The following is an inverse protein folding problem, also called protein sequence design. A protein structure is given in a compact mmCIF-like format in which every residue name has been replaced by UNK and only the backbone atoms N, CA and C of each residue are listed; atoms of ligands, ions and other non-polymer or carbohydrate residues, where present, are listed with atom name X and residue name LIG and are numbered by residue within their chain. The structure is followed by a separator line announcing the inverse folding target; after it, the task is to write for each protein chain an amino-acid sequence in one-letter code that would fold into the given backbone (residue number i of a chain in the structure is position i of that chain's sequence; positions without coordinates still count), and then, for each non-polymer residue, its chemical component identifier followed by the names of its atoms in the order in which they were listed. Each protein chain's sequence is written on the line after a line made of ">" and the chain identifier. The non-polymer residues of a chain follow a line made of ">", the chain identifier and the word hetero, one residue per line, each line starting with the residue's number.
data_IF_535893254688
#
_entry.id   IF_535893254688
#
_cell.length_a   1.000
_cell.length_b   1.000
_cell.length_c   1.000
_cell.angle_alpha   90.00
_cell.angle_beta   90.00
_cell.angle_gamma   90.00
#
_symmetry.space_group_name_H-M   'P 1'
#
loop_
_entity.id
_entity.type
_entity.pdbx_description
1 polymer ?
#
# COMPACT_ATOMS: atom_id res chain seq x y z
N UNK A 1 9.60 24.04 53.16
CA UNK A 1 9.36 24.89 54.96
C UNK A 1 10.66 25.73 55.17
N UNK A 2 10.84 26.67 54.84
CA UNK A 2 11.76 27.64 55.48
C UNK A 2 11.35 28.91 55.43
N UNK A 3 10.85 29.69 56.50
CA UNK A 3 10.30 31.24 56.18
C UNK A 3 11.24 32.01 56.63
N UNK A 4 11.01 33.18 56.48
CA UNK A 4 11.54 34.70 56.60
C UNK A 4 10.82 35.76 56.84
N UNK A 5 10.05 36.33 57.92
CA UNK A 5 9.06 37.44 57.95
C UNK A 5 10.24 38.43 58.44
N UNK A 6 9.14 39.33 57.23
CA UNK A 6 9.36 40.84 57.25
C UNK A 6 8.51 41.49 58.49
N UNK A 7 8.88 42.50 59.53
CA UNK A 7 7.78 42.88 60.33
C UNK A 7 8.78 44.21 60.92
N UNK A 8 8.14 45.48 60.07
CA UNK A 8 8.35 46.81 60.53
C UNK A 8 7.10 46.80 61.96
N UNK A 9 7.39 47.49 62.66
CA UNK A 9 6.90 48.18 63.39
C UNK A 9 7.55 49.75 64.96
N UNK A 10 6.95 51.06 64.06
CA UNK A 10 7.10 52.01 64.79
C UNK A 10 7.05 52.21 66.13
N UNK A 11 7.64 53.17 67.19
CA UNK A 11 7.21 53.77 68.54
C UNK A 11 7.66 55.09 68.29
N UNK A 12 6.59 56.10 68.71
CA UNK A 12 6.78 57.69 68.66
C UNK A 12 6.40 57.99 70.45
N UNK A 13 7.08 58.68 71.14
CA UNK A 13 6.84 59.65 71.92
C UNK A 13 8.60 60.52 72.28
N UNK A 14 8.37 61.86 72.42
CA UNK A 14 7.23 62.94 72.71
C UNK A 14 8.01 64.14 73.06
N UNK A 15 7.71 65.43 72.00
CA UNK A 15 7.49 66.99 73.14
C UNK A 15 8.39 67.30 73.77
N UNK A 16 9.43 68.56 73.38
CA UNK A 16 9.32 69.64 73.74
C UNK A 16 10.29 70.93 73.30
N UNK A 17 9.98 72.17 73.17
CA UNK A 17 10.08 73.50 73.01
C UNK A 17 11.13 74.13 73.92
N UNK A 18 11.96 75.01 73.82
CA UNK A 18 12.33 76.65 73.31
C UNK A 18 13.42 76.88 73.14
N UNK A 19 13.46 78.13 72.46
CA UNK A 19 14.69 79.33 71.74
C UNK A 19 15.46 79.62 72.70
N UNK A 20 16.87 79.35 72.84
CA UNK A 20 17.22 81.22 72.70
C UNK A 20 18.94 81.31 73.12
N UNK A 21 19.50 81.81 71.63
CA UNK A 21 20.92 82.36 71.61
C UNK A 21 22.31 81.51 71.57
N UNK A 22 23.07 81.79 71.08
CA UNK A 22 24.10 83.13 70.20
C UNK A 22 25.32 82.49 70.05
N UNK A 23 26.09 82.56 68.76
CA UNK A 23 27.28 82.41 68.52
C UNK A 23 28.35 81.52 69.00
N UNK A 24 28.69 80.59 67.24
CA UNK A 24 29.65 80.77 66.98
C UNK A 24 29.30 80.21 65.76
N UNK A 25 30.56 81.27 65.47
CA UNK A 25 30.64 80.68 63.50
C UNK A 25 32.07 80.27 63.49
N UNK A 26 32.16 79.09 63.31
CA UNK A 26 32.87 78.01 62.70
C UNK A 26 32.59 76.61 61.92
N UNK A 27 33.13 75.40 61.07
CA UNK A 27 32.89 75.30 60.01
C UNK A 27 32.31 73.90 60.07
N UNK A 28 30.84 74.17 60.48
CA UNK A 28 30.38 72.47 60.38
C UNK A 28 29.80 71.86 58.97
N UNK A 29 29.97 72.65 57.91
CA UNK A 29 29.54 72.03 56.53
C UNK A 29 30.54 71.04 56.51
N UNK A 30 32.29 71.17 56.94
CA UNK A 30 33.29 70.89 56.69
C UNK A 30 32.61 69.02 56.89
N UNK A 31 32.49 69.03 58.36
CA UNK A 31 32.54 67.56 58.70
C UNK A 31 31.26 66.85 58.31
N UNK A 32 29.94 67.45 58.17
CA UNK A 32 28.92 66.88 57.59
C UNK A 32 29.31 66.42 56.03
N UNK A 33 29.54 67.84 55.37
CA UNK A 33 29.93 66.84 53.61
C UNK A 33 31.34 65.81 53.65
N UNK A 34 31.92 65.79 54.78
CA UNK A 34 33.28 64.55 54.64
C UNK A 34 32.58 63.37 55.19
N UNK A 35 31.30 63.42 56.23
CA UNK A 35 31.29 62.54 56.28
C UNK A 35 30.17 61.92 55.72
N UNK A 36 28.96 62.62 54.70
CA UNK A 36 28.06 62.16 53.12
C UNK A 36 29.07 61.53 52.19
N UNK A 37 30.32 62.48 51.85
CA UNK A 37 31.10 61.96 50.70
C UNK A 37 32.03 60.61 51.47
N UNK A 38 31.98 60.16 52.56
CA UNK A 38 32.41 59.13 52.78
C UNK A 38 31.41 58.05 53.27
N UNK A 39 30.14 58.58 53.38
CA UNK A 39 29.32 57.48 53.10
C UNK A 39 28.72 57.73 51.64
N UNK A 40 28.65 57.94 50.81
CA UNK A 40 28.62 58.25 49.23
C UNK A 40 30.06 57.03 48.64
N UNK A 41 31.16 57.23 49.16
CA UNK A 41 32.18 56.17 49.26
C UNK A 41 31.65 55.04 49.67
N UNK A 42 31.23 54.56 51.14
CA UNK A 42 30.69 53.66 51.20
C UNK A 42 29.73 52.71 50.65
N UNK A 43 28.48 54.04 50.28
CA UNK A 43 27.62 53.01 49.16
C UNK A 43 27.80 52.56 47.92
N UNK A 44 28.75 53.54 47.24
CA UNK A 44 29.41 52.66 46.20
C UNK A 44 30.53 51.56 46.16
N UNK A 45 30.50 51.56 47.23
CA UNK A 45 31.58 50.09 47.17
C UNK A 45 30.49 48.83 47.95
N UNK A 46 29.33 49.33 48.52
CA UNK A 46 28.55 48.19 48.70
C UNK A 46 27.68 48.03 47.31
N UNK A 47 27.20 48.52 46.25
CA UNK A 47 27.07 48.93 45.13
C UNK A 47 27.88 47.99 44.26
N UNK A 48 28.96 48.00 44.01
CA UNK A 48 30.05 47.54 43.44
C UNK A 48 30.17 45.91 43.99
N UNK A 49 30.47 45.66 45.19
CA UNK A 49 30.79 44.86 45.95
C UNK A 49 29.39 43.59 45.64
N UNK A 50 27.88 44.34 45.24
CA UNK A 50 26.90 43.57 45.23
C UNK A 50 26.91 43.38 43.53
N UNK A 51 27.66 44.40 42.94
CA UNK A 51 27.26 43.55 41.24
C UNK A 51 28.95 42.74 41.15
N UNK A 52 29.72 42.90 41.96
CA UNK A 52 30.56 41.41 42.12
C UNK A 52 29.81 40.40 41.99
N UNK A 53 29.09 40.23 43.73
CA UNK A 53 28.46 38.86 44.00
C UNK A 53 27.08 38.58 43.21
N UNK A 54 26.61 39.12 42.30
CA UNK A 54 25.75 38.91 40.82
C UNK A 54 26.32 38.35 39.98
N UNK A 55 27.49 39.25 39.47
CA UNK A 55 28.34 38.70 38.42
C UNK A 55 28.89 37.08 38.55
N UNK A 56 29.69 36.89 40.10
CA UNK A 56 30.05 35.64 40.35
C UNK A 56 28.81 34.65 40.67
N UNK A 57 27.91 34.97 40.83
CA UNK A 57 26.57 33.86 40.74
C UNK A 57 25.98 33.70 39.56
N UNK A 58 26.08 34.64 38.57
CA UNK A 58 25.97 34.27 37.18
C UNK A 58 27.11 34.07 36.37
N UNK A 59 28.37 33.50 36.93
CA UNK A 59 29.51 32.98 36.08
C UNK A 59 29.08 31.52 36.78
N UNK A 60 29.01 31.61 37.98
CA UNK A 60 28.89 30.18 38.83
C UNK A 60 27.40 29.47 37.90
N UNK A 61 26.61 29.88 37.73
CA UNK A 61 25.10 29.31 37.32
C UNK A 61 25.46 29.04 35.93
N UNK A 62 26.39 30.10 35.32
CA UNK A 62 26.84 29.43 33.83
C UNK A 62 27.59 28.48 33.27
N UNK A 63 28.39 28.21 34.61
CA UNK A 63 29.49 27.33 34.03
C UNK A 63 28.59 25.78 34.51
N UNK A 64 28.01 26.02 35.63
CA UNK A 64 27.36 24.80 35.93
C UNK A 64 26.55 24.20 34.47
N UNK A 65 25.91 25.33 34.00
CA UNK A 65 24.59 24.72 32.77
C UNK A 65 25.75 24.28 31.55
N UNK A 66 26.69 24.61 31.48
CA UNK A 66 27.02 24.26 30.55
C UNK A 66 28.08 22.79 30.83
N UNK A 67 28.68 22.93 31.80
CA UNK A 67 28.99 21.40 32.17
C UNK A 67 27.71 20.53 32.28
N UNK A 68 26.50 20.72 32.21
CA UNK A 68 25.59 19.79 32.40
C UNK A 68 25.11 19.80 31.21
N UNK A 69 25.68 20.88 30.11
CA UNK A 69 24.86 20.56 28.60
C UNK A 69 26.21 19.26 27.89
N UNK A 70 27.30 20.30 28.27
CA UNK A 70 28.38 18.91 27.73
C UNK A 70 27.93 17.47 27.87
N UNK A 71 27.43 16.97 29.45
CA UNK A 71 27.45 16.12 30.23
C UNK A 71 27.07 15.06 28.89
N UNK A 72 25.48 16.21 28.71
CA UNK A 72 24.25 15.63 28.33
C UNK A 72 24.54 15.13 26.46
N UNK A 73 25.28 15.93 26.35
CA UNK A 73 25.82 15.92 24.58
C UNK A 73 26.47 15.03 24.20
N UNK A 74 27.15 14.51 25.47
CA UNK A 74 27.84 13.02 25.65
C UNK A 74 27.62 12.08 25.74
N UNK A 75 26.23 11.63 26.73
CA UNK A 75 25.78 10.91 26.70
C UNK A 75 24.87 10.30 25.60
N UNK A 76 23.72 11.77 25.00
CA UNK A 76 23.30 11.71 24.29
C UNK A 76 23.87 11.04 22.83
N UNK A 77 25.07 11.61 22.30
CA UNK A 77 26.14 10.86 21.34
C UNK A 77 26.55 9.45 21.89
N UNK A 78 26.32 9.04 22.81
CA UNK A 78 26.81 7.46 23.37
C UNK A 78 25.28 6.38 22.95
N UNK A 79 24.95 7.28 23.34
CA UNK A 79 23.24 6.52 23.22
C UNK A 79 22.63 6.43 21.55
N UNK A 80 22.93 7.39 20.65
CA UNK A 80 23.19 7.26 19.16
C UNK A 80 23.65 6.14 18.64
N UNK A 81 24.79 6.62 19.17
CA UNK A 81 26.18 5.75 18.55
C UNK A 81 25.88 4.28 18.43
N UNK A 82 25.20 3.57 20.35
CA UNK A 82 25.20 2.15 20.00
C UNK A 82 24.16 1.93 19.84
N UNK A 83 22.84 2.55 19.45
CA UNK A 83 21.55 2.74 18.85
C UNK A 83 21.87 2.16 17.82
N UNK A 84 22.57 3.06 16.60
CA UNK A 84 22.86 3.28 15.05
C UNK A 84 23.85 1.58 14.97
N UNK A 85 24.94 1.16 15.90
CA UNK A 85 25.37 0.46 15.69
C UNK A 85 24.68 -0.89 15.61
N UNK A 86 23.70 -1.23 16.73
CA UNK A 86 22.54 -1.92 16.43
C UNK A 86 21.67 -2.12 15.40
N UNK A 87 21.63 -0.83 14.74
CA UNK A 87 20.15 -0.51 13.98
C UNK A 87 21.22 -0.60 12.02
N UNK A 88 22.26 -0.29 12.49
CA UNK A 88 22.85 -0.68 11.13
C UNK A 88 23.16 -1.80 10.76
N UNK A 89 23.56 -2.84 11.84
CA UNK A 89 23.67 -4.14 11.45
C UNK A 89 22.45 -4.76 11.40
N UNK A 90 21.62 -4.70 11.95
CA UNK A 90 19.86 -5.24 11.74
C UNK A 90 19.46 -4.92 10.44
N UNK A 91 19.38 -3.23 9.60
CA UNK A 91 19.11 -3.01 8.09
C UNK A 91 19.74 -3.72 7.27
N UNK A 92 21.22 -3.62 7.64
CA UNK A 92 22.45 -4.68 6.61
C UNK A 92 21.74 -5.61 6.98
N UNK A 93 21.43 -6.91 7.77
CA UNK A 93 20.27 -8.14 7.41
C UNK A 93 19.49 -8.27 6.98
N UNK A 94 18.44 -7.30 6.93
CA UNK A 94 17.53 -7.11 6.97
C UNK A 94 16.98 -6.53 4.88
N UNK A 95 18.07 -5.90 4.74
CA UNK A 95 18.41 -5.60 3.56
C UNK A 95 19.21 -6.89 2.37
N UNK A 96 19.98 -7.80 3.45
CA UNK A 96 20.76 -9.02 2.34
C UNK A 96 19.88 -10.30 2.90
N UNK A 97 18.61 -10.14 3.42
CA UNK A 97 17.60 -11.13 3.83
C UNK A 97 17.13 -11.21 2.76
N UNK A 98 16.76 -13.02 2.32
CA UNK A 98 16.07 -13.22 1.65
C UNK A 98 14.43 -12.82 1.37
N UNK A 99 13.81 -12.47 0.56
CA UNK A 99 12.23 -11.90 0.39
C UNK A 99 11.77 -12.71 1.11
N UNK A 100 10.36 -12.04 1.65
CA UNK A 100 9.14 -12.49 2.41
C UNK A 100 8.77 -13.78 1.45
N UNK A 101 8.52 -14.65 2.19
CA UNK A 101 8.13 -16.08 1.36
C UNK A 101 6.64 -16.44 1.28
N UNK A 102 6.02 -15.58 2.34
CA UNK A 102 4.58 -15.67 2.39
C UNK A 102 3.82 -14.53 2.92
N UNK A 103 2.47 -14.51 2.60
CA UNK A 103 2.17 -12.76 2.96
C UNK A 103 2.11 -12.69 4.27
N UNK A 104 2.07 -13.61 5.76
CA UNK A 104 2.53 -13.25 6.78
C UNK A 104 3.88 -12.88 6.79
N UNK A 105 5.05 -13.85 6.13
CA UNK A 105 6.11 -12.92 6.42
C UNK A 105 6.27 -11.62 5.77
N UNK A 106 5.53 -11.47 4.60
CA UNK A 106 5.38 -9.98 4.05
C UNK A 106 5.10 -8.76 5.01
N UNK A 107 3.68 -9.57 6.02
CA UNK A 107 3.41 -8.46 6.99
C UNK A 107 4.54 -8.16 8.27
N UNK A 108 4.97 -9.16 8.37
CA UNK A 108 5.99 -9.13 9.48
C UNK A 108 7.31 -7.88 9.23
N UNK A 109 7.60 -8.23 7.59
CA UNK A 109 8.45 -7.10 6.90
C UNK A 109 8.11 -5.47 7.48
N UNK A 110 6.75 -5.52 6.97
CA UNK A 110 5.60 -4.11 7.51
C UNK A 110 6.06 -3.84 8.41
N UNK A 111 5.53 -5.22 9.84
CA UNK A 111 5.35 -4.34 11.29
C UNK A 111 6.94 -3.93 11.00
N UNK A 112 7.96 -4.36 11.11
CA UNK A 112 9.33 -4.20 11.45
C UNK A 112 9.72 -3.08 11.28
N UNK A 113 9.34 -3.11 9.85
CA UNK A 113 9.77 -1.24 8.97
C UNK A 113 9.03 -0.54 9.71
N UNK A 114 7.84 -0.51 10.03
CA UNK A 114 6.99 0.56 11.25
C UNK A 114 7.53 0.73 12.15
N UNK A 115 8.25 -0.52 13.08
CA UNK A 115 8.63 -0.05 14.20
C UNK A 115 10.10 0.65 14.12
N UNK A 116 11.10 0.32 13.13
CA UNK A 116 12.08 0.95 12.64
C UNK A 116 12.23 2.60 12.15
N UNK A 117 11.05 2.84 11.33
CA UNK A 117 10.28 4.42 11.41
C UNK A 117 10.60 4.74 12.86
N UNK A 118 10.05 4.39 13.28
CA UNK A 118 9.33 5.68 14.69
C UNK A 118 10.73 5.30 15.76
N UNK A 119 11.16 4.34 15.67
CA UNK A 119 12.95 3.95 16.12
C UNK A 119 13.40 5.47 15.99
N UNK A 120 13.78 5.60 14.37
CA UNK A 120 14.45 6.77 13.80
C UNK A 120 13.62 7.79 13.77
N UNK A 121 12.49 8.13 14.25
CA UNK A 121 11.59 9.70 14.58
C UNK A 121 12.49 10.02 15.55
N UNK A 122 12.08 9.14 16.81
CA UNK A 122 12.60 9.23 17.85
C UNK A 122 14.32 9.82 18.00
N UNK A 123 15.31 9.41 17.72
CA UNK A 123 16.18 9.56 17.64
C UNK A 123 16.82 10.60 16.68
N UNK A 124 15.84 11.01 15.88
CA UNK A 124 15.95 12.32 14.90
C UNK A 124 16.29 13.48 15.55
N UNK A 125 14.86 13.66 17.06
CA UNK A 125 15.08 14.55 17.82
C UNK A 125 16.59 15.09 18.68
N UNK A 126 16.84 13.65 19.27
CA UNK A 126 18.09 13.67 20.12
C UNK A 126 18.90 13.66 18.97
N UNK A 127 19.65 13.68 18.11
CA UNK A 127 20.15 14.15 17.03
C UNK A 127 20.35 15.63 16.34
N UNK A 128 18.86 15.86 16.32
CA UNK A 128 18.82 17.81 16.18
C UNK A 128 19.61 18.38 17.48
N UNK A 129 18.76 17.91 18.53
CA UNK A 129 19.11 18.46 19.74
C UNK A 129 20.89 18.70 20.26
N UNK A 130 21.58 17.24 20.05
CA UNK A 130 22.81 17.44 20.14
C UNK A 130 23.74 18.11 18.97
N UNK A 131 23.26 18.31 18.01
CA UNK A 131 23.56 18.98 16.48
C UNK A 131 23.35 20.81 16.84
N UNK A 132 22.17 21.31 17.48
CA UNK A 132 22.21 22.69 18.28
C UNK A 132 22.54 22.53 19.03
N UNK A 133 23.01 22.09 20.20
CA UNK A 133 23.48 22.24 21.91
C UNK A 133 25.43 22.53 20.99
N UNK A 134 25.84 21.12 19.95
CA UNK A 134 27.47 21.48 19.97
C UNK A 134 27.57 22.54 19.24
N UNK A 135 26.41 23.34 18.73
CA UNK A 135 27.39 24.40 18.53
C UNK A 135 27.59 25.75 19.50
N UNK A 136 27.17 25.82 20.55
CA UNK A 136 27.13 26.60 21.90
C UNK A 136 28.58 26.10 22.26
N UNK A 137 29.47 25.05 22.11
CA UNK A 137 30.49 24.89 22.34
C UNK A 137 32.02 24.97 21.55
N UNK A 138 31.51 25.98 20.41
CA UNK A 138 32.52 26.29 19.09
C UNK A 138 33.21 27.25 19.29
N UNK A 139 33.55 28.10 20.52
CA UNK A 139 34.37 28.90 20.76
C UNK A 139 35.35 28.53 21.84
N UNK A 140 35.36 26.91 22.11
CA UNK A 140 36.60 26.29 22.83
C UNK A 140 37.43 25.61 22.42
N UNK A 141 38.79 26.40 22.06
CA UNK A 141 39.88 25.64 21.20
C UNK A 141 40.55 24.41 22.17
N UNK A 142 39.44 23.96 22.88
CA UNK A 142 40.13 22.46 23.30
C UNK A 142 40.29 21.24 22.61
N UNK A 143 41.05 20.86 23.23
CA UNK A 143 40.86 18.97 22.80
C UNK A 143 39.97 18.01 22.74
N UNK A 144 38.91 18.17 23.88
CA UNK A 144 37.89 17.94 24.34
C UNK A 144 36.64 18.73 23.26
N UNK A 145 36.44 19.16 22.94
CA UNK A 145 35.88 20.18 22.03
C UNK A 145 36.39 19.73 20.72
N UNK A 146 37.13 19.48 20.19
CA UNK A 146 37.76 18.73 18.87
C UNK A 146 37.29 17.49 18.80
N UNK A 147 37.40 16.41 19.98
CA UNK A 147 36.67 14.94 20.08
C UNK A 147 35.23 15.11 19.59
N UNK A 148 35.27 15.63 20.54
CA UNK A 148 33.47 16.37 20.58
C UNK A 148 32.77 16.30 19.08
N UNK A 149 33.36 17.20 18.66
CA UNK A 149 33.32 17.66 17.21
C UNK A 149 33.35 16.35 16.35
N UNK A 150 34.82 15.24 16.20
CA UNK A 150 34.77 14.15 15.19
C UNK A 150 33.97 12.97 15.86
N UNK A 151 33.40 13.22 16.79
CA UNK A 151 32.32 12.18 17.35
C UNK A 151 31.22 12.56 16.52
N UNK A 152 30.60 13.63 16.84
CA UNK A 152 29.31 13.90 16.30
C UNK A 152 29.55 14.05 14.63
N UNK A 153 30.57 14.58 13.90
CA UNK A 153 30.62 14.17 12.66
C UNK A 153 30.16 12.83 12.05
N UNK A 154 31.07 11.81 12.61
CA UNK A 154 30.61 10.43 12.43
C UNK A 154 29.22 9.80 12.98
N UNK A 155 28.99 10.62 13.98
CA UNK A 155 27.50 10.09 14.51
C UNK A 155 26.23 10.51 12.93
N UNK A 156 27.06 11.96 12.58
CA UNK A 156 25.95 12.43 11.51
C UNK A 156 26.14 11.31 10.46
N UNK A 157 27.24 11.24 9.99
CA UNK A 157 27.74 10.06 8.74
C UNK A 157 26.93 8.63 8.76
N UNK A 158 26.92 8.25 10.15
CA UNK A 158 26.18 7.07 10.09
C UNK A 158 24.41 7.35 9.97
N UNK A 159 24.50 8.19 10.73
CA UNK A 159 22.77 8.44 10.38
C UNK A 159 22.64 8.65 9.10
N UNK A 160 22.98 9.79 8.13
CA UNK A 160 22.85 9.65 6.69
C UNK A 160 22.39 8.24 6.29
N UNK A 161 23.88 7.52 6.37
CA UNK A 161 23.74 6.04 5.80
C UNK A 161 22.82 5.19 6.24
N UNK A 162 22.45 5.12 7.53
CA UNK A 162 21.39 4.40 7.71
C UNK A 162 19.96 4.55 7.80
N UNK A 163 20.06 6.45 7.52
CA UNK A 163 18.78 6.52 6.97
C UNK A 163 18.53 6.23 5.37
N UNK A 164 19.57 6.85 4.56
CA UNK A 164 19.27 5.96 3.08
C UNK A 164 19.23 4.45 2.82
N UNK A 165 20.11 3.34 3.63
CA UNK A 165 19.42 2.35 3.80
C UNK A 165 18.18 1.96 4.58
N UNK A 166 17.66 2.82 4.73
CA UNK A 166 15.89 2.35 5.54
C UNK A 166 15.17 2.93 4.39
N UNK A 167 15.66 3.97 3.79
CA UNK A 167 14.65 4.32 2.53
C UNK A 167 14.98 2.90 1.56
N UNK A 168 15.58 2.70 1.16
CA UNK A 168 15.95 1.81 0.17
C UNK A 168 15.18 0.32 0.78
N UNK A 169 15.78 -0.13 1.59
CA UNK A 169 14.72 -1.17 2.21
C UNK A 169 13.27 -0.86 2.24
N UNK A 170 12.37 0.23 2.21
CA UNK A 170 11.73 0.95 2.19
C UNK A 170 10.65 0.73 0.95
N UNK A 171 11.44 1.40 -0.38
CA UNK A 171 11.16 1.36 -1.53
C UNK A 171 11.34 -0.20 -1.77
N UNK A 172 12.33 -1.05 -1.84
CA UNK A 172 12.39 -2.46 -2.39
C UNK A 172 10.90 -3.08 -1.57
N UNK A 173 10.56 -3.22 -0.32
CA UNK A 173 9.46 -3.75 0.36
C UNK A 173 7.90 -3.37 -0.37
N UNK A 174 7.85 -1.88 -0.52
CA UNK A 174 7.02 -1.20 -0.91
C UNK A 174 6.53 -1.88 -2.58
N UNK A 175 7.89 -2.28 -3.15
CA UNK A 175 7.54 -2.37 -4.70
C UNK A 175 7.02 -4.04 -4.76
N UNK A 176 8.11 -4.53 -3.84
CA UNK A 176 8.02 -6.14 -3.77
C UNK A 176 6.34 -6.35 -3.53
N UNK A 177 5.38 -5.44 -2.38
CA UNK A 177 4.17 -5.41 -1.93
C UNK A 177 3.12 -5.66 -3.02
N UNK A 178 3.47 -4.45 -4.07
CA UNK A 178 2.46 -4.13 -4.85
C UNK A 178 2.97 -5.35 -6.03
N UNK A 179 3.82 -6.00 -6.47
CA UNK A 179 3.80 -6.67 -7.38
C UNK A 179 3.27 -8.53 -6.58
N UNK A 180 3.39 -8.53 -5.73
CA UNK A 180 2.25 -9.27 -4.69
C UNK A 180 0.80 -9.34 -4.92
N UNK A 181 0.29 -8.19 -4.70
CA UNK A 181 -0.96 -7.80 -4.69
C UNK A 181 -1.35 -7.76 -5.99
N UNK A 182 -0.60 -7.40 -7.08
CA UNK A 182 -0.77 -7.51 -8.34
C UNK A 182 -1.08 -8.53 -9.13
N UNK A 183 -0.26 -9.34 -9.02
CA UNK A 183 -0.19 -11.09 -8.90
C UNK A 183 -1.63 -11.94 -8.59
N UNK A 184 -1.61 -11.74 -7.23
CA UNK A 184 -2.76 -12.30 -6.38
C UNK A 184 -4.23 -11.56 -7.26
N UNK A 185 -4.10 -10.52 -7.34
CA UNK A 185 -5.44 -9.99 -8.02
C UNK A 185 -5.76 -10.21 -9.51
N UNK A 186 -4.50 -10.19 -10.41
CA UNK A 186 -4.79 -10.45 -11.49
C UNK A 186 -5.04 -12.13 -11.68
N UNK A 187 -4.31 -13.41 -10.79
CA UNK A 187 -4.32 -14.56 -10.79
C UNK A 187 -6.02 -15.09 -10.55
N UNK A 188 -6.29 -14.39 -9.61
CA UNK A 188 -7.82 -14.45 -8.58
C UNK A 188 -9.08 -14.23 -9.94
N UNK A 189 -8.93 -12.78 -10.66
CA UNK A 189 -9.78 -12.53 -11.97
C UNK A 189 -9.94 -13.47 -12.60
N UNK A 190 -8.42 -13.83 -13.02
CA UNK A 190 -8.44 -14.97 -13.99
C UNK A 190 -9.01 -16.54 -13.73
N UNK A 191 -8.95 -16.54 -12.78
CA UNK A 191 -9.45 -18.15 -12.06
C UNK A 191 -11.04 -17.50 -12.35
N UNK A 192 -11.45 -16.60 -11.40
CA UNK A 192 -12.83 -16.68 -11.28
C UNK A 192 -13.46 -16.02 -12.86
N UNK A 193 -12.87 -16.13 -13.70
CA UNK A 193 -13.15 -15.91 -15.13
C UNK A 193 -13.51 -17.05 -16.06
N UNK A 194 -12.12 -18.27 -15.54
CA UNK A 194 -12.00 -19.15 -16.59
C UNK A 194 -13.00 -20.27 -15.31
N UNK A 195 -13.40 -19.85 -14.92
CA UNK A 195 -14.70 -20.90 -13.83
C UNK A 195 -16.07 -20.18 -14.66
N UNK A 196 -16.02 -18.85 -14.77
CA UNK A 196 -17.49 -18.43 -15.72
C UNK A 196 -17.46 -19.32 -16.97
N UNK A 197 -16.33 -18.83 -17.76
CA UNK A 197 -16.31 -19.49 -19.47
C UNK A 197 -16.36 -20.67 -19.35
N UNK A 198 -16.06 -22.05 -18.07
CA UNK A 198 -16.50 -23.21 -18.29
C UNK A 198 -18.38 -23.25 -18.00
N UNK A 199 -18.56 -22.34 -16.89
CA UNK A 199 -19.92 -22.59 -17.47
C UNK A 199 -20.55 -22.09 -18.17
N UNK A 200 -20.33 -21.30 -18.76
CA UNK A 200 -20.41 -20.77 -20.33
C UNK A 200 -20.93 -21.81 -21.04
N UNK A 201 -19.58 -22.74 -21.53
CA UNK A 201 -19.23 -23.58 -22.17
C UNK A 201 -20.21 -24.98 -21.80
N UNK A 202 -20.22 -25.37 -20.45
CA UNK A 202 -21.17 -26.25 -20.34
C UNK A 202 -22.80 -26.01 -20.62
N UNK A 203 -23.25 -25.03 -20.54
CA UNK A 203 -24.62 -24.12 -20.65
C UNK A 203 -24.61 -24.35 -22.90
N UNK A 204 -23.69 -23.92 -23.31
CA UNK A 204 -23.89 -24.11 -24.95
C UNK A 204 -23.58 -25.33 -25.04
N UNK A 205 -23.26 -26.84 -24.25
CA UNK A 205 -23.54 -27.77 -25.18
C UNK A 205 -24.87 -28.76 -25.09
N UNK A 206 -24.50 -28.71 -26.63
CA UNK A 206 -25.68 -29.60 -27.01
C UNK A 206 -25.91 -30.77 -26.68
N UNK A 207 -26.54 -31.59 -25.89
CA UNK A 207 -26.58 -32.68 -25.56
C UNK A 207 -27.70 -33.69 -26.16
N UNK A 208 -28.87 -32.89 -26.48
CA UNK A 208 -29.91 -33.28 -27.16
C UNK A 208 -29.67 -33.58 -28.83
N UNK A 209 -29.46 -34.89 -29.65
CA UNK A 209 -29.72 -34.56 -30.86
C UNK A 209 -30.61 -34.30 -31.91
N UNK A 210 -31.98 -34.29 -31.07
CA UNK A 210 -33.09 -33.52 -31.85
C UNK A 210 -33.34 -31.61 -31.34
N UNK A 211 -32.06 -31.51 -30.75
CA UNK A 211 -31.99 -29.72 -30.77
C UNK A 211 -32.86 -29.09 -31.72
N UNK A 212 -33.40 -27.92 -31.67
CA UNK A 212 -34.07 -27.34 -32.56
C UNK A 212 -32.80 -26.46 -33.49
N UNK A 213 -32.22 -26.08 -34.31
CA UNK A 213 -31.47 -25.34 -35.15
C UNK A 213 -31.34 -24.24 -34.81
N UNK A 214 -32.39 -23.07 -34.53
CA UNK A 214 -31.95 -21.73 -34.12
C UNK A 214 -31.11 -22.54 -33.10
N UNK A 215 -31.24 -23.33 -31.52
CA UNK A 215 -30.43 -23.55 -30.36
C UNK A 215 -29.36 -24.02 -31.15
N UNK A 216 -29.42 -25.03 -31.79
CA UNK A 216 -28.01 -25.17 -32.44
C UNK A 216 -26.80 -23.90 -32.82
N UNK A 217 -27.57 -23.01 -33.86
CA UNK A 217 -27.03 -21.92 -33.88
C UNK A 217 -25.89 -20.59 -32.71
N UNK A 218 -27.42 -20.49 -32.08
CA UNK A 218 -27.22 -19.89 -30.71
C UNK A 218 -25.75 -20.31 -29.95
N UNK A 219 -26.02 -21.63 -29.62
CA UNK A 219 -24.87 -22.45 -29.14
C UNK A 219 -23.45 -22.20 -29.82
N UNK A 220 -23.41 -22.25 -31.05
CA UNK A 220 -22.33 -21.84 -32.40
C UNK A 220 -21.74 -20.61 -31.96
N UNK A 221 -22.66 -19.65 -31.42
CA UNK A 221 -22.28 -18.07 -31.60
C UNK A 221 -21.76 -17.62 -30.60
N UNK A 222 -22.21 -18.96 -28.95
CA UNK A 222 -21.66 -18.04 -28.00
C UNK A 222 -20.14 -18.97 -28.01
N UNK A 223 -20.09 -20.35 -28.57
CA UNK A 223 -18.64 -21.00 -28.44
C UNK A 223 -17.91 -20.22 -28.99
N UNK A 224 -18.18 -19.68 -30.44
CA UNK A 224 -17.14 -19.40 -31.37
C UNK A 224 -16.72 -17.49 -30.61
N UNK A 225 -17.75 -16.65 -29.56
CA UNK A 225 -17.66 -15.92 -28.87
C UNK A 225 -16.48 -16.35 -27.79
N UNK A 226 -16.50 -17.39 -27.24
CA UNK A 226 -16.04 -17.72 -26.06
C UNK A 226 -14.16 -17.96 -26.34
N UNK A 227 -14.59 -18.66 -27.59
CA UNK A 227 -13.14 -19.14 -27.92
C UNK A 227 -12.00 -17.56 -28.41
N UNK A 228 -12.73 -16.75 -28.99
CA UNK A 228 -12.26 -15.49 -29.37
C UNK A 228 -11.80 -15.05 -27.97
N UNK A 229 -12.52 -14.58 -26.86
CA UNK A 229 -12.00 -14.58 -25.48
C UNK A 229 -10.90 -15.54 -24.72
N UNK A 230 -11.42 -16.43 -24.90
CA UNK A 230 -9.90 -17.34 -24.79
C UNK A 230 -8.51 -16.93 -24.93
N UNK A 231 -8.76 -16.81 -26.39
CA UNK A 231 -7.31 -16.30 -27.70
C UNK A 231 -7.18 -14.73 -26.17
N UNK A 232 -7.81 -14.21 -25.94
CA UNK A 232 -7.19 -12.79 -25.64
C UNK A 232 -6.62 -13.21 -24.51
N UNK A 233 -7.57 -13.90 -23.62
CA UNK A 233 -6.53 -14.45 -22.20
C UNK A 233 -5.43 -14.71 -22.09
N UNK A 234 -5.14 -15.40 -23.03
CA UNK A 234 -3.26 -15.43 -23.47
C UNK A 234 -2.82 -14.58 -22.83
N UNK A 235 -2.72 -13.50 -23.25
CA UNK A 235 -2.04 -12.03 -22.88
C UNK A 235 -1.30 -11.65 -21.64
N UNK A 236 -2.63 -12.47 -20.49
CA UNK A 236 -3.23 -12.21 -19.14
C UNK A 236 -2.17 -13.19 -18.60
N UNK A 237 -2.12 -14.21 -19.39
CA UNK A 237 -1.19 -15.63 -18.71
C UNK A 237 0.22 -14.88 -19.17
N UNK A 238 0.51 -14.03 -20.19
CA UNK A 238 2.02 -14.19 -20.12
C UNK A 238 2.65 -13.42 -19.15
N UNK A 239 1.27 -12.31 -18.97
CA UNK A 239 1.65 -10.54 -18.00
C UNK A 239 2.05 -11.61 -16.46
N UNK A 240 1.05 -12.81 -16.14
CA UNK A 240 1.44 -13.07 -14.83
C UNK A 240 2.80 -14.02 -14.77
N UNK A 241 3.02 -15.04 -15.86
CA UNK A 241 4.41 -15.44 -16.15
C UNK A 241 5.34 -14.63 -16.13
N UNK A 242 5.43 -13.23 -16.92
CA UNK A 242 6.32 -12.05 -16.03
C UNK A 242 6.59 -11.48 -14.43
N UNK A 243 5.49 -11.39 -13.96
CA UNK A 243 5.43 -11.07 -12.66
C UNK A 243 5.87 -12.48 -11.71
N UNK A 244 5.30 -13.77 -11.90
CA UNK A 244 5.65 -14.62 -11.54
C UNK A 244 7.58 -14.86 -11.47
N UNK A 245 8.46 -14.23 -12.69
CA UNK A 245 9.57 -13.94 -12.70
C UNK A 245 10.40 -13.08 -12.47
N UNK A 246 9.74 -12.18 -11.91
CA UNK A 246 10.34 -11.05 -11.27
C UNK A 246 10.09 -10.81 -9.89
N UNK A 247 9.04 -11.95 -9.34
CA UNK A 247 9.14 -12.06 -7.98
C UNK A 247 9.88 -13.45 -8.06
N UNK A 248 9.97 -14.57 -8.37
CA UNK A 248 11.24 -15.28 -8.30
C UNK A 248 12.78 -14.84 -8.88
N UNK A 249 12.79 -13.78 -9.03
CA UNK A 249 14.32 -13.16 -9.29
C UNK A 249 14.92 -12.47 -8.21
N UNK A 250 13.55 -12.12 -7.95
CA UNK A 250 14.20 -11.34 -5.85
C UNK A 250 14.20 -12.59 -5.26
N UNK A 251 13.19 -13.76 -5.12
CA UNK A 251 13.11 -14.38 -4.19
C UNK A 251 14.43 -15.81 -4.40
N UNK A 252 15.12 -16.50 -3.42
CA UNK A 252 15.58 -17.85 -3.89
C UNK A 252 14.18 -18.85 -3.63
N UNK A 253 13.76 -19.14 -5.04
CA UNK A 253 13.37 -20.34 -5.46
C UNK A 253 12.27 -21.40 -4.79
N UNK A 254 12.36 -20.90 -4.02
CA UNK A 254 11.49 -22.31 -3.08
C UNK A 254 10.08 -21.68 -3.06
N UNK A 255 9.68 -20.84 -2.60
CA UNK A 255 8.35 -20.43 -2.40
C UNK A 255 7.73 -19.54 -2.83
N UNK A 256 8.39 -19.31 -4.51
CA UNK A 256 7.62 -18.98 -5.42
C UNK A 256 7.31 -19.45 -6.27
N UNK A 257 7.62 -21.10 -6.24
CA UNK A 257 7.39 -22.13 -6.48
C UNK A 257 5.44 -22.27 -6.68
N UNK A 258 4.70 -21.91 -5.61
CA UNK A 258 3.39 -21.90 -5.64
C UNK A 258 2.84 -20.67 -6.67
N UNK A 259 3.57 -19.50 -6.68
CA UNK A 259 3.13 -18.64 -7.91
C UNK A 259 3.18 -19.03 -8.99
N UNK A 260 4.91 -19.49 -10.09
CA UNK A 260 4.88 -20.31 -10.97
C UNK A 260 3.58 -21.52 -11.43
N UNK A 261 3.56 -22.61 -9.97
CA UNK A 261 2.75 -23.73 -10.40
C UNK A 261 1.23 -22.99 -10.84
N UNK A 262 0.41 -22.03 -9.86
CA UNK A 262 -0.38 -21.10 -9.76
C UNK A 262 -0.76 -20.89 -11.44
N UNK A 263 0.58 -20.24 -11.70
CA UNK A 263 0.42 -19.69 -13.25
C UNK A 263 0.14 -20.63 -13.99
N UNK A 264 1.26 -21.81 -14.24
CA UNK A 264 0.59 -22.89 -14.80
C UNK A 264 -0.18 -23.83 -15.26
N UNK A 265 -1.10 -23.88 -13.47
CA UNK A 265 -1.93 -24.70 -13.53
C UNK A 265 -3.39 -23.61 -14.08
N UNK A 266 -3.10 -22.20 -13.98
CA UNK A 266 -3.89 -21.28 -15.26
C UNK A 266 -3.77 -21.46 -16.20
N UNK A 267 -2.66 -21.00 -16.67
CA UNK A 267 -2.11 -21.70 -18.12
C UNK A 267 -2.69 -23.27 -18.74
N UNK A 268 -2.64 -24.27 -18.20
CA UNK A 268 -2.98 -25.59 -18.56
C UNK A 268 -4.38 -25.13 -18.43
N UNK A 269 -5.38 -25.01 -17.53
CA UNK A 269 -6.81 -24.95 -17.60
C UNK A 269 -7.03 -23.59 -18.77
N UNK A 270 -6.63 -23.07 -19.41
CA UNK A 270 -6.70 -21.86 -20.31
C UNK A 270 -6.56 -22.90 -21.45
N UNK A 271 -5.36 -23.66 -21.71
CA UNK A 271 -4.92 -24.36 -23.15
C UNK A 271 -6.51 -25.71 -23.34
N UNK A 272 -6.28 -26.25 -22.24
CA UNK A 272 -7.81 -27.30 -22.03
C UNK A 272 -9.19 -26.75 -22.32
N UNK A 273 -9.33 -25.63 -22.03
CA UNK A 273 -10.44 -24.71 -22.06
C UNK A 273 -10.32 -24.40 -23.45
N UNK A 274 -9.77 -23.97 -24.08
CA UNK A 274 -9.93 -23.38 -25.31
C UNK A 274 -9.52 -24.81 -26.48
N UNK A 275 -8.93 -25.95 -26.18
CA UNK A 275 -9.26 -27.32 -26.71
C UNK A 275 -10.51 -27.96 -26.59
N UNK A 276 -11.45 -27.67 -25.61
CA UNK A 276 -12.42 -28.23 -25.64
C UNK A 276 -13.64 -27.48 -25.97
N UNK A 277 -13.58 -26.39 -26.11
CA UNK A 277 -14.26 -25.13 -27.14
C UNK A 277 -13.91 -25.51 -27.88
N UNK A 278 -13.14 -25.52 -28.84
CA UNK A 278 -12.32 -25.79 -30.58
C UNK A 278 -13.59 -27.16 -30.77
N UNK A 279 -13.16 -28.22 -30.36
CA UNK A 279 -14.08 -29.44 -30.06
C UNK A 279 -15.37 -29.74 -30.35
N UNK A 280 -16.05 -28.62 -29.04
CA UNK A 280 -17.63 -28.81 -29.45
C UNK A 280 -17.80 -27.89 -30.05
N UNK A 281 -17.15 -26.84 -30.86
CA UNK A 281 -17.59 -26.15 -31.72
C UNK A 281 -17.26 -26.95 -33.53
N UNK A 282 -16.74 -27.76 -33.37
CA UNK A 282 -16.64 -28.88 -34.65
C UNK A 282 -17.77 -29.63 -34.82
N UNK A 283 -17.99 -30.36 -33.22
CA UNK A 283 -19.75 -31.41 -33.53
C UNK A 283 -20.47 -30.13 -33.53
N UNK A 284 -20.87 -29.07 -33.21
CA UNK A 284 -21.91 -28.41 -33.55
C UNK A 284 -22.06 -27.99 -35.33
N UNK A 285 -21.03 -27.70 -35.69
CA UNK A 285 -20.91 -27.72 -36.89
C UNK A 285 -20.92 -29.10 -37.74
N UNK A 286 -20.54 -29.54 -37.33
CA UNK A 286 -21.17 -30.99 -38.20
C UNK A 286 -22.17 -31.55 -38.25
N UNK A 287 -23.08 -30.99 -36.68
CA UNK A 287 -24.49 -30.82 -36.71
C UNK A 287 -25.33 -29.74 -37.61
N UNK A 288 -24.51 -29.30 -38.16
CA UNK A 288 -25.38 -28.20 -38.81
C UNK A 288 -25.62 -28.51 -40.10
N UNK A 289 -24.53 -28.91 -40.17
CA UNK A 289 -23.85 -29.86 -41.61
C UNK A 289 -25.06 -31.25 -41.90
N UNK A 290 -25.30 -31.77 -41.44
CA UNK A 290 -25.97 -32.78 -41.46
C UNK A 290 -27.13 -32.27 -41.45
N UNK A 291 -27.79 -31.69 -40.74
CA UNK A 291 -29.22 -30.57 -41.11
C UNK A 291 -29.39 -30.30 -42.62
N UNK A 292 -28.11 -29.48 -42.69
CA UNK A 292 -28.27 -28.64 -44.33
C UNK A 292 -28.32 -29.56 -45.25
N UNK A 293 -27.92 -31.02 -45.04
CA UNK A 293 -27.73 -32.26 -45.64
C UNK A 293 -29.34 -32.95 -45.74
N UNK A 294 -29.96 -33.06 -44.79
CA UNK A 294 -30.97 -33.46 -44.45
C UNK A 294 -32.26 -32.41 -45.77
N UNK A 295 -32.03 -31.35 -45.35
CA UNK A 295 -32.90 -30.60 -46.01
C UNK A 295 -32.52 -30.62 -47.59
N UNK A 296 -31.26 -30.63 -48.15
CA UNK A 296 -31.02 -30.79 -49.50
C UNK A 296 -31.76 -31.88 -49.51
N UNK A 297 -31.31 -33.25 -49.22
CA UNK A 297 -32.75 -34.62 -49.99
C UNK A 297 -33.82 -34.58 -49.72
N UNK A 298 -34.49 -33.63 -48.61
CA UNK A 298 -35.82 -33.41 -48.42
C UNK A 298 -36.11 -32.46 -50.16
N UNK A 299 -35.37 -31.86 -49.89
CA UNK A 299 -35.68 -30.80 -51.30
C UNK A 299 -35.27 -31.46 -52.57
N UNK A 300 -34.66 -32.94 -53.02
CA UNK A 300 -34.41 -33.82 -54.07
C UNK A 300 -35.56 -34.58 -54.09
N UNK A 301 -36.72 -35.19 -53.17
CA UNK A 301 -37.05 -35.91 -53.63
C UNK A 301 -38.49 -35.07 -53.96
N UNK A 302 -38.60 -35.90 -55.60
CA UNK A 302 -40.14 -35.11 -56.44
C UNK A 302 -41.46 -35.05 -55.84
N UNK A 303 -41.84 -33.59 -55.86
CA UNK A 303 -43.59 -33.87 -55.41
C UNK A 303 -43.46 -34.49 -56.46
N UNK A 304 -44.14 -35.62 -56.57
CA UNK A 304 -44.89 -36.54 -56.99
C UNK A 304 -46.43 -35.33 -56.96
N UNK A 305 -46.60 -33.56 -57.75
CA UNK A 305 -48.06 -34.41 -58.13
C UNK A 305 -48.68 -35.52 -58.88
N UNK A 306 -49.04 -36.20 -58.30
CA UNK A 306 -50.44 -37.20 -58.77
C UNK A 306 -51.29 -35.94 -58.80
N UNK A 307 -51.70 -35.85 -59.86
CA UNK A 307 -52.85 -35.54 -60.62
C UNK A 307 -53.79 -36.35 -59.90
N UNK A 308 -54.45 -36.43 -58.75
CA UNK A 308 -56.00 -36.98 -58.70
C UNK A 308 -57.00 -36.43 -59.43
N UNK A 309 -56.83 -37.23 -60.93
CA UNK A 309 -57.61 -37.01 -61.80
C UNK A 309 -58.73 -38.09 -61.49
N UNK A 310 -59.25 -37.82 -60.74
CA UNK A 310 -60.55 -39.10 -60.60
C UNK A 310 -61.66 -38.97 -62.27
N UNK A 311 -60.67 -39.67 -62.79
CA UNK A 311 -61.45 -40.30 -64.41
C UNK A 311 -61.50 -41.57 -64.87
N UNK A 312 -61.60 -42.39 -63.58
CA UNK A 312 -61.85 -43.58 -63.88
C UNK A 312 -62.43 -44.93 -62.87
N UNK A 313 -63.84 -43.35 -62.48
CA UNK A 313 -64.87 -44.27 -61.53
C UNK A 313 -66.19 -43.38 -61.49
N UNK A 314 -66.64 -43.71 -63.06
CA UNK A 314 -68.01 -43.49 -63.74
C UNK A 314 -68.78 -43.88 -64.69
N UNK A 315 -69.24 -45.27 -64.63
CA UNK A 315 -69.55 -46.07 -65.91
C UNK A 315 -70.91 -46.52 -65.92
N UNK A 316 -71.53 -45.76 -64.89
CA UNK A 316 -72.89 -46.29 -64.31
C UNK A 316 -74.57 -45.64 -64.44
N UNK A 317 -74.23 -44.24 -65.39
CA UNK A 317 -74.56 -43.43 -65.26
C UNK A 317 -74.99 -43.26 -67.14
N UNK A 318 -74.64 -44.34 -68.03
CA UNK A 318 -75.37 -44.30 -69.20
C UNK A 318 -75.51 -46.16 -69.64
N UNK A 319 -76.92 -46.32 -69.98
CA UNK A 319 -78.00 -47.15 -70.92
C UNK A 319 -78.75 -48.17 -70.09
N UNK A 320 -79.76 -47.25 -69.10
CA UNK A 320 -81.13 -48.01 -68.85
C UNK A 320 -81.56 -47.78 -70.31
N UNK A 321 -81.56 -49.12 -71.24
CA UNK A 321 -83.21 -49.47 -72.19
C UNK A 321 -83.65 -50.83 -71.80
N UNK A 322 -84.95 -50.81 -71.61
CA UNK A 322 -85.83 -51.51 -71.07
C UNK A 322 -85.47 -52.95 -72.14
N UNK A 323 -85.71 -54.04 -72.00
CA UNK A 323 -86.18 -55.54 -72.83
C UNK A 323 -87.37 -55.48 -73.50
N UNK A 324 -87.37 -56.34 -74.43
CA UNK A 324 -89.02 -56.77 -75.25
C UNK A 324 -88.05 -58.43 -75.69
N UNK A 325 -88.42 -59.53 -75.10
CA UNK A 325 -87.90 -60.85 -75.47
C UNK A 325 -89.20 -61.33 -76.14
N UNK A 326 -89.58 -62.20 -77.07
CA UNK A 326 -90.76 -62.49 -78.01
C UNK A 326 -90.33 -63.74 -76.88
N UNK A 327 -91.11 -64.39 -76.33
CA UNK A 327 -91.13 -65.71 -75.65
C UNK A 327 -91.66 -66.67 -76.92
N UNK A 328 -92.41 -66.56 -77.48
CA UNK A 328 -93.36 -67.79 -78.98
C UNK A 328 -93.23 -66.97 -80.09
N UNK A 329 -91.89 -66.73 -80.82
CA UNK A 329 -91.81 -67.17 -82.22
C UNK A 329 -91.33 -65.63 -82.88
N UNK A 330 -90.60 -66.01 -84.07
CA UNK A 330 -89.66 -64.84 -84.60
C UNK A 330 -90.89 -63.40 -85.48
N UNK A 331 -90.54 -62.30 -85.24
CA UNK A 331 -91.26 -61.16 -85.27
C UNK A 331 -91.53 -61.28 -86.83
N UNK A 332 -93.06 -60.44 -87.12
CA UNK A 332 -93.90 -60.85 -88.37
C UNK A 332 -93.02 -59.99 -89.45
N UNK A 333 -92.93 -60.81 -90.68
CA UNK A 333 -92.31 -59.95 -91.88
C UNK A 333 -92.84 -58.73 -92.61
#
# INVERSE_FOLDING_TARGET
>A
VTQLSSASSSSVNKENITSANMSDEEPQDDQELVTITAAEKQSGIIDRWELIQAQDLRNKLRIKQHLQQWQQVNSDLSDVSAWLDKTEEELEELQKAKPPTSMQAMEQRVKKLKDTLKAFDNYKAVVLSVNLSSKEFQKADSTEFKELQNRLRKVNLRWEKAAHALDNWRKGLRQALLHCQDFHDQSQKLILWLASAEGRRNEAQITDPNADPHTILESQKELMQLEKELLEQQLKVNCLQELSAYLLLKSDGEDYIEADEKVHVIGKKLKQLTEQVSHDLKTVQGSLLFFLLLLLLACMIPSSEEDYSCTQANNFARSFYPMLRYTNGPPPT
#
